data_IF_215172370781
#
_entry.id   IF_215172370781
#
_cell.length_a   1.000
_cell.length_b   1.000
_cell.length_c   1.000
_cell.angle_alpha   90.00
_cell.angle_beta   90.00
_cell.angle_gamma   90.00
#
_symmetry.space_group_name_H-M   'P 1'
#
loop_
_entity.id
_entity.type
_entity.pdbx_description
1 polymer ?
#
# COMPACT_ATOMS: atom_id res chain seq x y z
N UNK A 1 21.94 1.09 23.39
CA UNK A 1 22.00 1.02 22.04
C UNK A 1 21.23 -0.39 22.39
N UNK A 2 21.40 -1.20 22.95
CA UNK A 2 20.56 -2.88 23.11
C UNK A 2 19.13 -2.05 22.90
N UNK A 3 18.92 -1.76 24.11
CA UNK A 3 17.54 -1.17 24.38
C UNK A 3 16.60 -0.79 23.49
N UNK A 4 17.03 0.35 22.10
CA UNK A 4 16.45 0.73 21.29
C UNK A 4 16.53 -0.15 20.19
N UNK A 5 16.92 -0.98 20.04
CA UNK A 5 17.12 -2.48 18.74
C UNK A 5 15.80 -2.42 19.14
N UNK A 6 15.88 -3.59 20.36
CA UNK A 6 14.58 -4.62 20.26
C UNK A 6 13.28 -3.45 19.82
N UNK A 7 12.98 -2.41 20.94
CA UNK A 7 12.18 -1.87 20.65
C UNK A 7 11.69 -1.08 18.90
N UNK A 8 12.68 -0.77 18.53
CA UNK A 8 12.73 -0.83 17.11
C UNK A 8 12.24 -1.73 16.16
N UNK A 9 12.83 -3.32 16.60
CA UNK A 9 12.34 -4.28 15.99
C UNK A 9 11.27 -4.52 16.22
N UNK A 10 10.43 -4.38 17.99
CA UNK A 10 9.43 -4.36 17.87
C UNK A 10 8.38 -3.81 17.59
N UNK A 11 8.69 -2.47 17.31
CA UNK A 11 7.32 -1.14 16.80
C UNK A 11 7.38 -1.80 15.06
N UNK A 12 8.35 -2.13 14.42
CA UNK A 12 8.61 -2.46 12.93
C UNK A 12 7.92 -3.66 12.47
N UNK A 13 7.66 -4.73 14.11
CA UNK A 13 7.05 -6.36 13.78
C UNK A 13 5.62 -5.61 13.99
N UNK A 14 4.93 -4.96 14.91
CA UNK A 14 3.64 -3.89 15.95
C UNK A 14 3.20 -3.55 14.08
N UNK A 15 3.80 -3.03 13.39
CA UNK A 15 2.76 -2.12 12.33
C UNK A 15 2.80 -3.28 11.26
N UNK A 16 3.69 -3.82 10.60
CA UNK A 16 3.75 -5.00 9.76
C UNK A 16 2.55 -6.22 10.67
N UNK A 17 2.38 -6.32 11.44
CA UNK A 17 1.13 -7.17 12.05
C UNK A 17 -0.25 -6.19 11.77
N UNK A 18 -0.36 -4.89 11.56
CA UNK A 18 -1.30 -4.49 11.31
C UNK A 18 -1.99 -5.12 10.09
N UNK A 19 -0.99 -4.80 8.68
CA UNK A 19 -1.54 -5.85 7.74
C UNK A 19 -2.28 -6.71 7.61
N UNK A 20 -1.52 -8.08 8.87
CA UNK A 20 -2.33 -8.85 8.86
C UNK A 20 -3.89 -8.59 9.54
N UNK A 21 -4.12 -7.90 10.46
CA UNK A 21 -5.32 -7.08 11.01
C UNK A 21 -6.13 -6.83 10.28
N UNK A 22 -6.06 -6.41 9.14
CA UNK A 22 -6.65 -5.64 8.33
C UNK A 22 -7.41 -6.92 7.03
N UNK A 23 -6.69 -8.21 6.96
CA UNK A 23 -6.83 -9.09 6.45
C UNK A 23 -7.74 -10.03 7.16
N UNK A 24 -7.95 -9.60 8.19
CA UNK A 24 -9.20 -10.20 9.57
C UNK A 24 -10.38 -10.25 8.65
N UNK A 25 -10.96 -8.57 7.72
CA UNK A 25 -12.07 -8.38 7.41
C UNK A 25 -12.76 -9.40 6.69
N UNK A 26 -11.78 -10.25 5.85
CA UNK A 26 -12.16 -10.68 4.77
C UNK A 26 -12.53 -12.39 5.45
N UNK A 27 -13.04 -12.92 6.64
CA UNK A 27 -13.75 -13.59 7.43
C UNK A 27 -14.76 -13.40 7.98
N UNK A 28 -15.18 -12.36 7.90
CA UNK A 28 -16.78 -11.43 7.61
C UNK A 28 -17.20 -11.25 6.71
N UNK A 29 -16.91 -11.34 5.72
CA UNK A 29 -17.53 -10.89 4.37
C UNK A 29 -17.97 -12.55 4.06
N UNK A 30 -18.89 -12.35 3.11
CA UNK A 30 -19.59 -13.21 2.15
C UNK A 30 -18.81 -12.53 0.75
N UNK A 31 -18.72 -14.17 0.06
CA UNK A 31 -17.99 -14.28 -1.55
C UNK A 31 -19.28 -13.32 -2.32
N UNK A 32 -19.96 -13.18 -2.23
CA UNK A 32 -21.11 -12.88 -2.80
C UNK A 32 -21.99 -11.35 -2.90
N UNK A 33 -20.89 -10.89 -1.73
CA UNK A 33 -21.50 -9.00 -1.44
C UNK A 33 -20.64 -8.26 -2.22
N UNK A 34 -20.90 -8.79 -3.26
CA UNK A 34 -20.05 -7.20 -4.03
C UNK A 34 -20.27 -6.07 -3.97
N UNK A 35 -21.13 -5.28 -3.11
CA UNK A 35 -21.17 -4.15 -2.22
C UNK A 35 -20.19 -3.76 -1.53
N UNK A 36 -19.83 -4.89 -0.80
CA UNK A 36 -18.93 -5.09 0.51
C UNK A 36 -17.77 -4.52 -0.24
N UNK A 37 -17.16 -5.40 -1.66
CA UNK A 37 -15.71 -5.54 -2.50
C UNK A 37 -15.86 -4.69 -3.01
N UNK A 38 -16.64 -3.70 -3.56
CA UNK A 38 -16.51 -2.41 -3.81
C UNK A 38 -16.20 -1.15 -3.31
N UNK A 39 -16.95 -1.76 -1.91
CA UNK A 39 -16.77 -0.55 -0.89
C UNK A 39 -15.40 -0.65 -0.33
N UNK A 40 -14.68 -1.88 -0.01
CA UNK A 40 -13.55 -2.39 0.76
C UNK A 40 -12.12 -1.63 -0.47
N UNK A 41 -12.34 -1.72 -1.77
CA UNK A 41 -11.54 -1.90 -2.65
C UNK A 41 -11.19 -0.57 -2.60
N UNK A 42 -12.40 0.40 -2.99
CA UNK A 42 -12.60 1.72 -3.10
C UNK A 42 -11.83 2.52 -1.92
N UNK A 43 -12.22 1.85 -0.45
CA UNK A 43 -11.70 2.40 0.76
C UNK A 43 -10.10 2.10 0.88
N UNK A 44 -9.26 1.40 0.20
CA UNK A 44 -8.19 0.85 0.13
C UNK A 44 -7.51 1.72 -0.41
N UNK A 45 -7.82 1.96 -1.82
CA UNK A 45 -7.44 2.91 -2.80
C UNK A 45 -7.53 4.33 -2.27
N UNK A 46 -8.55 5.01 -1.64
CA UNK A 46 -8.60 6.31 -0.79
C UNK A 46 -7.41 6.49 0.31
N UNK A 47 -7.54 5.32 1.01
CA UNK A 47 -5.99 5.68 1.68
C UNK A 47 -4.89 5.68 1.21
N UNK A 48 -4.41 4.73 0.51
CA UNK A 48 -2.95 4.85 -0.60
C UNK A 48 -3.17 5.71 -1.33
N UNK A 49 -3.86 6.79 -1.78
CA UNK A 49 -3.82 7.62 -2.53
C UNK A 49 -3.51 9.09 -1.83
N UNK A 50 -4.00 9.00 -0.18
CA UNK A 50 -4.42 9.97 0.79
C UNK A 50 -2.96 10.14 1.26
N UNK A 51 -2.43 9.34 2.02
CA UNK A 51 -1.04 8.70 2.58
C UNK A 51 0.22 8.85 1.55
N UNK A 52 0.22 8.75 0.33
CA UNK A 52 1.10 8.75 -0.77
C UNK A 52 1.21 10.28 -0.99
N UNK A 53 0.53 11.08 -1.50
CA UNK A 53 0.34 12.38 -1.76
C UNK A 53 0.65 13.04 -0.25
N UNK A 54 -0.12 12.89 1.00
CA UNK A 54 0.20 14.02 1.99
C UNK A 54 1.01 13.87 2.54
N UNK A 55 1.74 12.72 2.89
CA UNK A 55 2.61 11.89 4.17
C UNK A 55 3.85 11.46 3.06
N UNK A 56 3.80 10.27 2.36
CA UNK A 56 5.20 9.84 1.73
C UNK A 56 5.57 10.64 0.74
N UNK A 57 5.26 11.38 -0.34
CA UNK A 57 5.59 12.22 -0.94
C UNK A 57 6.25 13.52 -0.10
N UNK A 58 5.51 14.04 0.65
CA UNK A 58 5.98 15.30 1.25
C UNK A 58 7.52 14.61 2.33
N UNK A 59 7.60 13.32 2.93
CA UNK A 59 8.47 12.94 3.59
C UNK A 59 9.99 13.11 2.88
N UNK A 60 9.54 12.16 1.93
CA UNK A 60 10.37 12.40 0.57
C UNK A 60 11.01 13.68 0.01
N UNK A 61 10.47 14.57 0.15
CA UNK A 61 10.63 16.20 -0.30
C UNK A 61 11.55 16.37 0.74
N UNK A 62 11.19 16.23 1.62
CA UNK A 62 11.68 16.71 3.16
C UNK A 62 13.10 16.67 3.27
N UNK A 63 12.97 15.03 3.10
CA UNK A 63 14.99 14.44 3.36
C UNK A 63 15.71 15.34 1.98
N UNK A 64 15.13 14.71 0.73
CA UNK A 64 15.66 15.21 -0.50
C UNK A 64 15.92 16.83 -0.42
N UNK A 65 15.02 17.81 -0.06
CA UNK A 65 15.30 19.51 -0.02
C UNK A 65 16.33 19.47 1.05
N UNK A 66 16.51 18.69 2.19
CA UNK A 66 17.21 19.05 3.42
C UNK A 66 18.86 18.52 2.86
N UNK A 67 18.67 17.62 1.57
CA UNK A 67 20.15 16.85 1.76
C UNK A 67 20.77 17.54 0.43
N UNK A 68 19.83 17.90 -0.93
CA UNK A 68 19.79 18.51 -2.08
C UNK A 68 20.06 20.26 -2.25
N UNK A 69 19.34 20.93 -1.30
CA UNK A 69 18.87 22.52 -1.58
C UNK A 69 17.53 22.26 -1.67
N UNK A 70 16.89 23.01 -1.87
CA UNK A 70 15.36 22.93 -2.39
C UNK A 70 15.11 23.17 -3.48
N UNK A 71 15.86 23.28 -4.54
CA UNK A 71 15.25 23.17 -6.33
C UNK A 71 15.87 21.91 -6.33
N UNK A 72 16.61 21.35 -6.07
CA UNK A 72 17.31 20.22 -6.78
C UNK A 72 16.58 18.97 -6.40
N UNK A 73 16.45 18.83 -4.64
CA UNK A 73 15.64 17.90 -4.10
C UNK A 73 14.35 17.77 -4.65
N UNK A 74 13.86 19.28 -4.84
CA UNK A 74 12.20 19.25 -5.06
C UNK A 74 12.19 18.09 -6.70
N UNK A 75 13.09 18.49 -7.14
CA UNK A 75 13.35 17.86 -9.05
C UNK A 75 13.22 16.74 -8.52
N UNK A 76 14.13 16.26 -7.58
CA UNK A 76 14.69 14.53 -7.38
C UNK A 76 13.31 13.94 -6.48
N UNK A 77 12.68 15.26 -6.23
CA UNK A 77 11.05 14.29 -5.34
C UNK A 77 10.11 13.52 -6.42
N UNK A 78 10.33 15.04 -7.84
CA UNK A 78 9.24 14.36 -8.52
C UNK A 78 9.76 13.18 -9.63
N UNK A 79 11.29 13.22 -9.86
CA UNK A 79 11.47 12.54 -10.53
C UNK A 79 11.47 10.99 -9.92
N UNK A 80 11.80 10.59 -8.73
CA UNK A 80 11.10 9.54 -8.27
C UNK A 80 10.38 9.04 -8.19
N UNK A 81 9.00 10.20 -8.02
CA UNK A 81 7.69 9.64 -7.80
C UNK A 81 7.20 9.42 -9.22
N UNK A 82 7.21 10.11 -10.46
CA UNK A 82 6.91 9.57 -12.05
C UNK A 82 8.21 8.30 -12.06
N UNK A 83 9.21 8.03 -11.57
CA UNK A 83 10.18 7.21 -11.91
C UNK A 83 9.27 5.87 -11.08
N UNK A 84 8.96 5.77 -10.22
CA UNK A 84 8.21 4.99 -9.37
C UNK A 84 6.87 4.64 -10.28
N UNK A 85 6.35 5.44 -10.96
CA UNK A 85 4.92 4.77 -11.27
C UNK A 85 5.43 4.31 -12.73
N UNK A 86 6.47 4.86 -13.50
CA UNK A 86 7.17 4.18 -14.57
C UNK A 86 7.60 2.84 -14.24
N UNK A 87 8.25 2.69 -13.27
CA UNK A 87 8.89 1.24 -12.82
C UNK A 87 7.74 0.35 -12.61
N UNK A 88 6.86 0.29 -12.45
CA UNK A 88 5.74 -0.44 -11.81
C UNK A 88 4.90 -0.78 -13.02
N UNK A 89 4.22 -0.02 -13.93
CA UNK A 89 3.77 0.39 -15.06
C UNK A 89 4.67 -0.42 -16.27
N UNK A 90 5.90 -0.05 -16.05
CA UNK A 90 7.02 -1.42 -17.07
C UNK A 90 6.76 -2.77 -16.50
N UNK A 91 6.71 -3.26 -15.29
CA UNK A 91 6.44 -4.46 -14.57
C UNK A 91 5.23 -4.95 -14.91
N UNK A 92 3.92 -3.97 -14.99
CA UNK A 92 2.56 -4.66 -15.47
C UNK A 92 2.88 -4.52 -16.76
N UNK A 93 3.28 -4.02 -17.80
CA UNK A 93 3.70 -4.49 -19.32
C UNK A 93 4.30 -5.66 -19.67
N UNK A 94 5.38 -6.07 -18.40
CA UNK A 94 6.03 -7.37 -19.34
C UNK A 94 5.08 -8.75 -18.65
N UNK A 95 4.22 -8.07 -17.80
CA UNK A 95 3.01 -9.57 -17.62
C UNK A 95 2.31 -9.82 -18.70
N UNK A 96 2.23 -10.97 -19.09
CA UNK A 96 1.32 -11.38 -20.64
C UNK A 96 0.26 -11.20 -20.86
N UNK A 97 0.10 -10.54 -22.23
CA UNK A 97 -1.62 -10.17 -22.36
C UNK A 97 -3.20 -10.63 -21.44
N UNK A 98 -2.88 -12.23 -21.95
CA UNK A 98 -3.72 -12.81 -21.89
C UNK A 98 -4.32 -13.25 -19.87
N UNK A 99 -3.11 -11.94 -19.67
CA UNK A 99 -3.39 -11.57 -17.74
C UNK A 99 -3.27 -10.43 -17.52
N UNK A 100 -3.48 -9.49 -18.55
CA UNK A 100 -3.22 -7.92 -18.16
C UNK A 100 -5.03 -7.66 -17.76
N UNK A 101 -5.44 -6.88 -17.28
CA UNK A 101 -6.88 -6.50 -16.74
C UNK A 101 -7.26 -5.73 -17.27
N UNK A 102 -6.36 -4.50 -18.48
CA UNK A 102 -6.73 -3.47 -18.58
C UNK A 102 -7.37 -3.87 -20.42
N UNK A 103 -8.33 -4.99 -20.38
CA UNK A 103 -9.21 -5.00 -21.39
C UNK A 103 -10.54 -3.98 -21.77
N UNK A 104 -10.16 -2.84 -22.49
CA UNK A 104 -11.35 -2.21 -22.58
C UNK A 104 -12.30 -2.81 -23.25
N UNK A 105 -13.73 -3.21 -22.59
CA UNK A 105 -14.61 -3.48 -23.26
C UNK A 105 -15.54 -2.85 -23.75
N UNK A 106 -15.55 -2.97 -25.07
CA UNK A 106 -16.84 -2.14 -25.97
C UNK A 106 -18.13 -1.82 -25.23
N UNK A 107 -18.21 -0.53 -25.76
CA UNK A 107 -19.93 -0.34 -24.53
C UNK A 107 -21.19 -1.24 -25.23
N UNK A 108 -20.89 -2.33 -26.07
CA UNK A 108 -21.92 -2.86 -26.44
C UNK A 108 -22.25 -4.16 -25.70
N UNK A 109 -21.27 -4.31 -24.86
CA UNK A 109 -21.62 -5.42 -23.70
C UNK A 109 -22.42 -4.90 -22.35
N UNK A 110 -22.69 -3.80 -22.54
CA UNK A 110 -24.03 -3.28 -21.64
C UNK A 110 -25.52 -3.75 -21.53
N UNK A 111 -25.88 -4.54 -22.21
CA UNK A 111 -26.95 -4.82 -22.14
C UNK A 111 -26.56 -6.53 -21.92
N UNK A 112 -26.68 -7.11 -20.72
CA UNK A 112 -27.58 -8.15 -20.25
C UNK A 112 -26.32 -8.84 -18.50
N UNK A 113 -27.20 -9.01 -17.43
CA UNK A 113 -26.69 -9.86 -16.58
C UNK A 113 -25.56 -9.00 -15.46
N UNK A 114 -25.78 -9.01 -14.31
CA UNK A 114 -24.47 -8.54 -13.35
C UNK A 114 -23.57 -9.39 -13.58
N UNK A 115 -22.43 -8.97 -13.81
CA UNK A 115 -21.02 -9.27 -14.37
C UNK A 115 -20.20 -10.47 -13.57
N UNK A 116 -20.57 -11.57 -13.16
CA UNK A 116 -19.99 -12.49 -12.97
C UNK A 116 -18.58 -12.16 -12.20
N UNK A 117 -18.43 -12.60 -11.10
CA UNK A 117 -17.28 -12.11 -10.40
C UNK A 117 -16.16 -12.89 -11.19
N UNK A 118 -15.45 -11.96 -11.88
CA UNK A 118 -14.33 -12.47 -12.91
C UNK A 118 -12.50 -13.20 -11.62
N UNK A 119 -13.07 -14.31 -11.37
CA UNK A 119 -11.97 -14.76 -10.33
C UNK A 119 -10.70 -14.65 -10.45
N UNK A 120 -10.10 -14.86 -11.74
CA UNK A 120 -9.44 -14.73 -12.49
C UNK A 120 -8.13 -13.55 -12.47
N UNK A 121 -9.13 -12.58 -12.80
CA UNK A 121 -8.95 -10.81 -12.87
C UNK A 121 -8.20 -10.42 -10.76
N UNK A 122 -9.48 -11.08 -10.00
CA UNK A 122 -9.37 -10.40 -8.81
C UNK A 122 -8.01 -11.72 -8.26
N UNK A 123 -7.70 -12.68 -8.53
CA UNK A 123 -6.30 -13.50 -7.74
C UNK A 123 -5.36 -12.76 -8.42
N UNK A 124 -5.22 -12.08 -9.63
CA UNK A 124 -3.66 -11.62 -10.26
C UNK A 124 -4.03 -10.43 -9.66
N UNK A 125 -4.96 -9.86 -9.17
CA UNK A 125 -4.67 -8.54 -8.93
C UNK A 125 -4.80 -8.63 -7.34
N UNK A 126 -5.15 -9.38 -6.57
CA UNK A 126 -4.53 -9.57 -4.87
C UNK A 126 -3.09 -9.97 -4.74
N UNK A 127 -2.31 -10.78 -6.08
CA UNK A 127 -1.09 -11.46 -5.97
C UNK A 127 -0.48 -10.14 -6.19
N UNK A 128 -0.42 -9.21 -7.06
CA UNK A 128 0.21 -8.09 -7.39
C UNK A 128 0.31 -7.08 -6.81
N UNK A 129 -0.44 -6.80 -5.71
CA UNK A 129 -1.17 -5.59 -4.87
C UNK A 129 -0.58 -6.22 -3.53
N UNK A 130 -0.41 -7.90 -3.32
CA UNK A 130 0.23 -8.37 -2.33
C UNK A 130 2.20 -8.54 -2.51
N UNK A 131 2.47 -8.45 -3.59
CA UNK A 131 3.81 -7.88 -3.88
C UNK A 131 3.88 -6.62 -4.23
N UNK A 132 3.53 -5.89 -4.68
CA UNK A 132 3.56 -4.32 -3.94
C UNK A 132 3.53 -3.87 -2.93
N UNK A 133 2.73 -4.30 -2.26
CA UNK A 133 2.73 -4.32 -0.56
C UNK A 133 3.99 -4.68 -0.05
N UNK A 134 4.38 -5.96 -0.34
CA UNK A 134 5.79 -6.30 0.03
C UNK A 134 6.68 -5.48 -0.39
N UNK A 135 7.08 -4.91 -1.29
CA UNK A 135 7.93 -4.07 -1.72
C UNK A 135 7.88 -2.88 -1.22
N UNK A 136 6.73 -2.08 -0.95
CA UNK A 136 7.00 -0.94 -0.19
C UNK A 136 6.63 -0.62 1.15
N UNK A 137 6.21 -1.76 1.54
CA UNK A 137 6.28 -2.50 3.45
C UNK A 137 8.03 -2.68 3.82
N UNK A 138 8.65 -3.10 2.70
CA UNK A 138 10.11 -2.62 2.89
C UNK A 138 11.56 -1.47 3.23
N UNK A 139 10.86 -0.83 2.45
CA UNK A 139 11.33 0.54 2.84
C UNK A 139 10.49 0.97 4.21
N UNK A 140 9.40 0.98 4.10
CA UNK A 140 9.15 1.82 5.66
C UNK A 140 9.25 1.07 6.65
N UNK A 141 9.30 -0.54 6.65
CA UNK A 141 10.24 -0.90 7.71
C UNK A 141 11.68 -0.56 7.95
N UNK A 142 12.29 -0.42 7.34
CA UNK A 142 13.77 0.44 7.39
C UNK A 142 13.29 1.69 7.93
N UNK A 143 12.68 2.37 8.01
CA UNK A 143 12.53 4.14 8.34
C UNK A 143 11.81 4.07 9.41
N UNK A 144 10.76 3.16 10.17
CA UNK A 144 10.44 3.11 11.37
C UNK A 144 11.17 2.56 11.52
N UNK A 145 12.09 1.64 11.79
CA UNK A 145 13.43 1.05 12.58
C UNK A 145 14.37 2.59 12.64
N UNK A 146 14.14 3.22 11.76
CA UNK A 146 15.85 3.97 12.22
C UNK A 146 15.17 5.04 12.67
N UNK A 147 13.73 5.89 12.56
CA UNK A 147 13.38 6.53 13.26
C UNK A 147 13.11 5.74 15.04
N UNK A 148 13.02 5.01 15.25
CA UNK A 148 13.07 4.02 16.63
C UNK A 148 14.62 4.29 17.56
N UNK A 149 15.55 3.87 16.69
CA UNK A 149 16.93 3.88 17.00
C UNK A 149 17.15 5.31 17.15
N UNK A 150 16.85 6.32 16.90
CA UNK A 150 17.24 7.69 16.54
C UNK A 150 16.69 8.35 17.49
N UNK A 151 15.05 8.13 17.83
CA UNK A 151 14.13 8.84 19.09
C UNK A 151 13.26 7.84 19.47
N UNK A 152 12.98 7.14 20.49
CA UNK A 152 12.20 6.30 20.40
C UNK A 152 10.61 6.89 20.13
N UNK A 153 10.29 8.31 20.99
CA UNK A 153 9.25 8.71 21.02
C UNK A 153 8.89 9.00 19.65
N UNK A 154 9.66 9.85 18.87
CA UNK A 154 9.36 9.77 17.13
C UNK A 154 8.86 8.63 16.59
N UNK A 155 9.86 7.48 16.93
CA UNK A 155 9.82 5.88 16.40
C UNK A 155 8.18 5.33 16.90
N UNK A 156 7.85 5.58 17.74
CA UNK A 156 6.40 5.05 18.06
C UNK A 156 5.18 5.73 17.70
N UNK A 157 5.41 7.40 17.40
CA UNK A 157 4.77 8.01 16.62
C UNK A 157 4.50 7.22 15.45
N UNK A 158 5.31 7.13 14.77
CA UNK A 158 5.66 6.74 13.28
C UNK A 158 5.10 5.32 13.20
N UNK A 159 5.28 4.65 13.92
CA UNK A 159 4.96 2.97 13.92
C UNK A 159 3.23 3.02 13.96
N UNK A 160 2.27 3.92 15.04
CA UNK A 160 1.20 3.77 15.20
C UNK A 160 0.72 4.32 13.56
N UNK A 161 1.65 5.70 13.10
CA UNK A 161 1.16 5.79 11.43
C UNK A 161 0.67 4.69 10.52
N UNK A 162 1.88 4.10 10.39
CA UNK A 162 2.08 2.79 9.78
C UNK A 162 1.44 2.09 9.99
N UNK A 163 1.39 1.67 11.34
CA UNK A 163 -0.25 0.40 11.68
C UNK A 163 -1.10 0.81 11.30
N UNK A 164 -1.61 2.09 11.20
CA UNK A 164 -3.10 2.50 10.69
C UNK A 164 -3.17 2.38 9.55
N UNK A 165 -2.59 2.90 8.61
CA UNK A 165 -2.56 2.77 6.85
C UNK A 165 -2.84 1.03 6.23
N UNK A 166 -1.90 0.51 7.38
CA UNK A 166 -1.70 -1.08 6.70
C UNK A 166 -3.17 -2.18 7.05
N UNK A 167 -3.70 -1.32 8.00
CA UNK A 167 -4.97 -2.06 7.78
C UNK A 167 -5.77 -2.15 6.21
N UNK A 168 -5.88 -0.90 5.92
CA UNK A 168 -6.07 -0.67 4.36
C UNK A 168 -5.24 -1.65 3.62
N UNK A 169 -4.23 -1.42 3.65
CA UNK A 169 -3.75 -2.38 2.67
C UNK A 169 -3.94 -3.84 2.77
N UNK A 170 -4.16 -4.73 4.00
CA UNK A 170 -4.68 -5.97 4.27
C UNK A 170 -5.90 -6.36 3.57
N UNK A 171 -6.45 -5.47 3.61
CA UNK A 171 -8.10 -5.22 2.98
C UNK A 171 -7.85 -5.49 1.64
N UNK A 172 -6.77 -4.41 0.97
CA UNK A 172 -6.95 -4.57 -0.26
C UNK A 172 -6.07 -5.35 -1.17
N UNK A 173 -5.28 -6.18 -0.28
CA UNK A 173 -4.53 -7.94 -0.58
C UNK A 173 -6.25 -9.07 -0.02
N UNK A 174 -6.43 -9.28 0.57
CA UNK A 174 -7.17 -10.68 1.20
C UNK A 174 -8.69 -10.23 0.54
N UNK A 175 -9.21 -9.14 0.43
CA UNK A 175 -10.91 -9.16 -0.23
C UNK A 175 -10.49 -9.74 -1.64
N UNK A 176 -10.04 -9.21 -2.44
CA UNK A 176 -9.98 -9.67 -3.82
C UNK A 176 -9.64 -10.93 -3.82
N UNK A 177 -8.68 -11.81 -2.93
CA UNK A 177 -7.94 -13.02 -3.21
C UNK A 177 -9.33 -13.93 -2.41
N UNK A 178 -10.04 -13.28 -1.80
CA UNK A 178 -11.22 -14.25 -1.13
C UNK A 178 -12.45 -14.25 -2.01
N UNK A 179 -12.47 -13.44 -2.76
CA UNK A 179 -13.66 -13.27 -3.71
C UNK A 179 -13.64 -14.06 -4.81
N UNK A 180 -12.14 -14.22 -5.29
CA UNK A 180 -11.46 -14.70 -6.25
C UNK A 180 -11.63 -16.82 -5.95
N UNK A 181 -11.12 -17.11 -4.76
CA UNK A 181 -10.95 -18.36 -4.23
C UNK A 181 -12.00 -18.68 -3.39
N UNK A 182 -12.87 -18.19 -2.92
CA UNK A 182 -13.17 -18.72 -1.23
C UNK A 182 -12.67 -18.94 -0.05
N UNK A 183 -11.20 -18.65 -0.33
CA UNK A 183 -10.26 -19.31 0.59
C UNK A 183 -9.78 -18.24 1.51
N UNK A 184 -10.61 -17.72 3.01
CA UNK A 184 -9.85 -16.86 4.07
C UNK A 184 -8.53 -17.52 4.61
N UNK A 185 -8.66 -18.25 4.60
CA UNK A 185 -6.90 -18.95 5.14
C UNK A 185 -6.06 -18.11 4.01
N UNK A 186 -6.03 -18.69 2.58
CA UNK A 186 -5.40 -17.85 1.76
C UNK A 186 -5.10 -16.62 1.54
N UNK A 187 -6.04 -16.17 1.92
CA UNK A 187 -6.62 -14.91 1.32
C UNK A 187 -5.27 -13.95 2.83
N UNK A 188 -5.95 -14.20 4.26
CA UNK A 188 -5.49 -13.91 5.34
C UNK A 188 -3.54 -13.94 5.16
N UNK A 189 -2.99 -15.26 4.95
CA UNK A 189 -1.68 -15.62 4.99
C UNK A 189 -0.85 -15.36 4.07
N UNK A 190 -0.97 -14.56 2.14
CA UNK A 190 -1.19 -13.53 1.34
C UNK A 190 -0.78 -12.30 1.97
N UNK A 191 -1.47 -11.74 2.49
CA UNK A 191 -1.77 -10.32 3.03
C UNK A 191 -0.72 -10.31 4.07
N UNK A 192 -1.10 -11.62 5.34
CA UNK A 192 0.30 -11.36 6.32
C UNK A 192 1.93 -11.46 6.18
N UNK A 193 2.02 -12.31 4.91
CA UNK A 193 2.98 -12.10 4.70
C UNK A 193 4.02 -11.22 3.64
N UNK A 194 3.02 -10.33 2.95
CA UNK A 194 2.93 -8.97 2.77
C UNK A 194 3.50 -7.97 3.58
N UNK A 195 2.86 -8.16 4.81
CA UNK A 195 2.97 -7.45 5.94
C UNK A 195 4.24 -7.43 6.54
N UNK A 196 4.53 -8.95 6.51
CA UNK A 196 6.19 -9.19 7.36
C UNK A 196 7.45 -8.67 6.44
N UNK A 197 7.12 -8.05 5.28
CA UNK A 197 8.36 -7.34 4.78
C UNK A 197 9.24 -6.20 5.76
N UNK A 198 7.83 -5.71 6.61
CA UNK A 198 8.49 -4.25 7.54
C UNK A 198 9.52 -4.92 8.69
N UNK A 199 9.30 -5.98 9.03
CA UNK A 199 10.04 -6.46 10.21
C UNK A 199 11.23 -6.80 9.64
N UNK A 200 11.14 -7.64 8.22
CA UNK A 200 12.50 -8.29 7.39
C UNK A 200 13.00 -6.75 6.70
N UNK A 201 12.77 -5.65 6.77
CA UNK A 201 13.18 -4.70 6.03
C UNK A 201 14.25 -3.64 6.95
N UNK A 202 13.75 -3.82 8.73
CA UNK A 202 13.75 -3.72 9.62
C UNK A 202 15.21 -4.28 10.03
N UNK A 203 15.42 -5.20 9.62
CA UNK A 203 16.36 -6.63 10.02
C UNK A 203 17.38 -6.04 9.05
N UNK A 204 17.25 -5.93 7.76
CA UNK A 204 17.89 -5.74 7.02
C UNK A 204 18.63 -4.30 6.99
N UNK A 205 18.17 -3.35 7.56
CA UNK A 205 18.53 -1.97 7.80
C UNK A 205 19.63 -2.14 8.90
N UNK A 206 19.07 -3.53 10.03
CA UNK A 206 20.01 -3.23 11.29
C UNK A 206 21.43 -4.06 10.82
N UNK A 207 21.40 -5.13 10.11
CA UNK A 207 22.38 -5.73 9.43
C UNK A 207 23.38 -5.35 8.51
N UNK A 208 23.01 -4.34 7.55
CA UNK A 208 23.30 -3.86 6.30
C UNK A 208 23.28 -3.03 6.10
N UNK A 209 22.56 -2.12 5.89
CA UNK A 209 22.05 -0.72 5.58
C UNK A 209 23.07 0.10 5.95
N UNK A 210 22.53 0.33 7.22
CA UNK A 210 22.65 1.22 8.63
C UNK A 210 23.97 1.99 7.54
N UNK A 211 25.73 1.49 7.58
CA UNK A 211 26.25 2.28 6.74
C UNK A 211 25.83 3.53 5.61
N UNK A 212 24.87 2.70 4.37
CA UNK A 212 24.49 3.56 3.71
C UNK A 212 23.43 4.20 4.09
N UNK A 213 22.27 4.50 4.70
CA UNK A 213 21.03 4.76 4.87
C UNK A 213 21.06 6.26 5.15
N UNK A 214 21.27 7.26 3.69
CA UNK A 214 21.77 8.45 3.95
C UNK A 214 20.03 9.43 3.56
N UNK A 215 19.71 10.45 3.75
CA UNK A 215 18.53 11.01 3.38
C UNK A 215 18.15 11.29 2.15
N UNK A 216 19.32 10.93 1.11
CA UNK A 216 18.95 10.92 -0.07
C UNK A 216 18.51 9.59 -0.89
N UNK A 217 19.11 8.68 -0.46
CA UNK A 217 18.26 7.56 -0.54
C UNK A 217 17.43 7.45 0.03
N UNK A 218 16.62 7.62 1.18
CA UNK A 218 15.49 7.49 1.52
C UNK A 218 14.94 8.39 1.25
N UNK A 219 14.76 9.62 0.48
CA UNK A 219 14.36 10.48 -0.37
C UNK A 219 13.87 10.01 -1.43
N UNK A 220 14.80 9.41 -2.56
CA UNK A 220 14.26 8.52 -3.35
C UNK A 220 13.35 7.19 -3.44
N UNK A 221 13.68 6.81 -2.43
CA UNK A 221 12.99 5.21 -2.13
C UNK A 221 11.98 5.70 -1.76
N UNK A 222 11.31 6.64 -1.23
CA UNK A 222 9.94 7.31 -0.67
C UNK A 222 9.39 7.64 -1.69
N UNK A 223 10.18 8.76 -2.14
CA UNK A 223 9.54 9.18 -3.99
C UNK A 223 8.83 8.29 -4.50
N UNK A 224 9.52 6.73 -4.91
CA UNK A 224 9.48 5.82 -5.71
C UNK A 224 8.39 5.03 -5.00
N UNK A 225 8.30 4.60 -3.80
CA UNK A 225 6.91 4.04 -3.17
C UNK A 225 5.71 4.86 -3.43
N UNK A 226 5.59 6.43 -3.23
CA UNK A 226 4.59 7.15 -3.57
C UNK A 226 3.96 7.08 -5.15
N UNK A 227 4.79 7.18 -5.51
CA UNK A 227 4.61 6.76 -6.62
C UNK A 227 3.63 5.62 -7.39
N UNK A 228 4.61 4.41 -6.59
CA UNK A 228 4.36 2.92 -7.02
C UNK A 228 2.65 2.52 -6.39
N UNK A 229 2.71 3.39 -5.45
CA UNK A 229 1.16 3.40 -4.78
C UNK A 229 0.17 3.88 -4.92
N UNK A 230 0.00 4.90 -5.50
CA UNK A 230 -0.45 6.04 -6.51
C UNK A 230 -1.01 5.24 -7.74
N UNK A 231 -0.47 5.04 -8.76
CA UNK A 231 0.02 4.11 -9.88
C UNK A 231 -1.11 2.98 -9.59
N UNK A 232 -0.96 1.80 -8.55
CA UNK A 232 -1.79 1.07 -8.14
C UNK A 232 -3.33 1.48 -7.60
N UNK A 233 -3.03 2.41 -6.79
CA UNK A 233 -4.28 2.73 -6.29
C UNK A 233 -5.42 3.09 -7.48
N UNK A 234 -4.97 4.10 -9.14
CA UNK A 234 -5.76 4.57 -9.98
C UNK A 234 -5.92 3.24 -11.21
N UNK A 235 -4.81 2.57 -11.10
CA UNK A 235 -4.77 1.57 -12.38
C UNK A 235 -5.40 0.14 -11.89
N UNK A 236 -5.27 -0.58 -10.95
CA UNK A 236 -5.79 -1.15 -10.20
C UNK A 236 -6.91 -1.23 -9.32
N UNK A 237 -6.50 -0.43 -7.99
CA UNK A 237 -7.59 -0.51 -7.16
C UNK A 237 -9.42 0.10 -7.29
N UNK A 238 -9.19 1.20 -7.44
CA UNK A 238 -10.25 2.13 -8.25
C UNK A 238 -10.81 1.40 -9.43
N UNK A 239 -10.37 1.21 -10.15
CA UNK A 239 -11.48 0.52 -11.63
C UNK A 239 -11.63 -1.04 -11.27
N UNK A 240 -10.86 -1.88 -10.01
CA UNK A 240 -11.70 -3.14 -9.85
C UNK A 240 -13.10 -2.17 -8.95
N UNK A 241 -12.45 -1.75 -7.99
CA UNK A 241 -14.11 -0.99 -7.24
C UNK A 241 -15.14 -0.94 -8.26
N UNK A 242 -14.61 -0.57 -9.29
CA UNK A 242 -15.97 0.65 -9.89
C UNK A 242 -16.40 -0.59 -10.95
N UNK A 243 -15.71 -1.56 -11.59
CA UNK A 243 -16.33 -2.94 -11.94
C UNK A 243 -17.74 -3.08 -11.20
N UNK A 244 -17.08 -3.84 -9.65
CA UNK A 244 -18.36 -4.57 -8.70
C UNK A 244 -19.54 -3.41 -7.85
N UNK A 245 -19.48 -1.45 -8.66
CA UNK A 245 -19.93 -1.20 -7.93
C UNK A 245 -22.01 -0.82 -8.19
N UNK A 246 -22.18 -0.48 -7.11
CA UNK A 246 -23.60 -0.40 -7.00
C UNK A 246 -23.83 0.69 -7.02
N UNK A 247 -24.14 2.04 -7.11
CA UNK A 247 -24.80 3.23 -6.39
C UNK A 247 -23.40 4.22 -5.77
N UNK A 248 -22.39 4.20 -6.94
CA UNK A 248 -21.16 5.12 -6.62
C UNK A 248 -20.34 4.61 -4.98
N UNK A 249 -20.86 3.34 -4.63
CA UNK A 249 -19.93 2.67 -3.59
C UNK A 249 -18.55 3.05 -3.43
N UNK A 250 -17.87 2.58 -4.58
CA UNK A 250 -16.78 2.89 -4.86
C UNK A 250 -16.07 4.48 -4.73
N UNK A 251 -16.56 4.98 -5.19
CA UNK A 251 -16.38 6.55 -4.97
C UNK A 251 -16.54 7.03 -3.37
N UNK A 252 -17.55 6.60 -2.66
CA UNK A 252 -17.76 6.42 -1.31
C UNK A 252 -16.63 6.21 -0.65
N UNK A 253 -16.48 4.73 -0.91
CA UNK A 253 -15.82 3.87 -0.28
C UNK A 253 -14.69 4.79 -0.20
N UNK A 254 -13.80 5.31 -1.69
CA UNK A 254 -12.69 6.12 -1.42
C UNK A 254 -12.60 7.42 -0.74
N UNK A 255 -13.58 7.94 -0.68
CA UNK A 255 -13.58 9.08 -0.09
C UNK A 255 -13.36 8.81 1.24
N UNK A 256 -14.55 7.88 2.06
CA UNK A 256 -14.35 7.47 3.54
C UNK A 256 -12.51 7.31 3.70
N UNK A 257 -12.04 6.07 2.86
CA UNK A 257 -10.79 5.82 3.05
C UNK A 257 -9.67 7.14 3.41
N UNK A 258 -9.78 8.52 2.44
CA UNK A 258 -9.05 9.65 2.11
C UNK A 258 -9.71 10.17 3.43
N UNK A 259 -10.71 10.49 4.49
CA UNK A 259 -11.15 10.93 5.44
C UNK A 259 -10.69 10.39 6.33
N UNK A 260 -11.07 8.50 6.34
CA UNK A 260 -9.73 8.54 7.81
C UNK A 260 -8.43 8.49 7.72
N UNK A 261 -7.87 8.49 6.44
CA UNK A 261 -6.41 8.48 6.49
C UNK A 261 -6.14 10.17 6.87
N UNK A 262 -6.67 11.11 6.77
CA UNK A 262 -6.79 12.58 6.85
C UNK A 262 -6.70 12.76 8.61
N UNK A 263 -8.04 12.00 9.03
CA UNK A 263 -8.09 12.03 10.77
C UNK A 263 -7.00 11.59 10.99
N UNK A 264 -6.59 10.43 10.90
CA UNK A 264 -5.37 9.82 11.57
C UNK A 264 -3.98 10.50 11.60
N UNK A 265 -3.66 10.79 10.29
CA UNK A 265 -2.59 11.87 10.17
C UNK A 265 -2.82 13.07 11.26
N UNK A 266 -3.87 13.88 11.70
CA UNK A 266 -4.26 15.24 12.59
C UNK A 266 -4.26 14.16 13.79
N UNK A 267 -4.38 13.28 14.34
CA UNK A 267 -4.51 12.74 15.76
C UNK A 267 -2.78 12.42 16.12
N UNK A 268 -2.09 12.09 15.07
CA UNK A 268 -0.56 11.56 15.31
C UNK A 268 0.45 13.06 15.06
N UNK A 269 -0.03 14.26 14.53
CA UNK A 269 1.13 15.12 13.94
C UNK A 269 0.93 16.21 15.28
#
# INVERSE_FOLDING_TARGET
MEGNVLLALGLTLFAGLATGVGSLIAFFTSRTNTKFLSLALGFSAGVMIYVSLVEIFVKAKDALTNALGTTNGYWMTILGFFGGMLFIALIDKFIPKATNPHEVKLVEEVNAIKPEVNEDHLMKMGIFTALAIAIHNFPEGIATFMSAINDPNVGIAIAIAVAIHNIPEGIAVSVPIFFATGNRRKAFKLSFLSGLAEPVGALVAFLILMPFLTDVMFGIVFAGVAGIMVFISLDELLPAAQRYDETHLSMYGLVGGMAVMAISLVLLA
#
